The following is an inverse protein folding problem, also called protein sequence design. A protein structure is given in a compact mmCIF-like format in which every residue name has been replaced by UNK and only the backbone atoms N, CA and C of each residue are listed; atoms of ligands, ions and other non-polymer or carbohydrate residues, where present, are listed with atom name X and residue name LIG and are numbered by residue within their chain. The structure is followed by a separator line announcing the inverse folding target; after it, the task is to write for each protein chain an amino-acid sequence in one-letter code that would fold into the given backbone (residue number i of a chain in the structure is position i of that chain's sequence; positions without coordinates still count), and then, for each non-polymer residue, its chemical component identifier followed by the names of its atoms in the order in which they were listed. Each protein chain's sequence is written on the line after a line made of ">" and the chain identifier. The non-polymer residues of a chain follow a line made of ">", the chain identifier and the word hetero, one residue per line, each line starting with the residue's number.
data_IF_857731552418
#
_entry.id   IF_857731552418
#
_cell.length_a   1.000
_cell.length_b   1.000
_cell.length_c   1.000
_cell.angle_alpha   90.00
_cell.angle_beta   90.00
_cell.angle_gamma   90.00
#
_symmetry.space_group_name_H-M   'P 1'
#
loop_
_entity.id
_entity.type
_entity.pdbx_description
1 polymer ?
#
# COMPACT_ATOMS: atom_id res chain seq x y z
N UNK A 1 -0.50 -27.24 78.69
CA UNK A 1 0.01 -26.39 78.14
C UNK A 1 1.00 -26.92 76.90
N UNK A 2 1.22 -25.97 75.79
CA UNK A 2 0.19 -25.26 75.38
C UNK A 2 -0.21 -25.77 73.49
N UNK A 3 -1.27 -25.46 73.16
CA UNK A 3 -1.59 -25.70 71.93
C UNK A 3 -0.31 -24.69 70.78
N UNK A 4 -0.56 -25.26 69.77
CA UNK A 4 -0.14 -24.42 68.54
C UNK A 4 -0.49 -24.96 67.21
N UNK A 5 -1.64 -24.98 66.63
CA UNK A 5 -2.19 -25.38 64.96
C UNK A 5 -1.72 -24.32 64.10
N UNK A 6 -1.10 -25.29 63.51
CA UNK A 6 -0.24 -24.49 61.92
C UNK A 6 -1.83 -25.23 60.80
N UNK A 7 -2.16 -23.64 60.31
CA UNK A 7 -3.16 -23.97 59.05
C UNK A 7 -2.20 -23.34 58.09
N UNK A 8 -2.07 -24.28 57.11
CA UNK A 8 -1.68 -24.26 55.98
C UNK A 8 -2.43 -23.99 54.88
N UNK A 9 -2.31 -22.69 54.35
CA UNK A 9 -3.45 -22.38 53.34
C UNK A 9 -3.31 -22.80 52.10
N UNK A 10 -4.22 -23.52 51.23
CA UNK A 10 -3.83 -23.98 49.89
C UNK A 10 -4.34 -22.83 49.28
N UNK A 11 -2.89 -21.88 48.55
CA UNK A 11 -3.38 -20.96 47.57
C UNK A 11 -3.24 -21.85 45.98
N UNK A 12 -4.22 -21.74 45.32
CA UNK A 12 -4.94 -22.52 44.49
C UNK A 12 -4.36 -21.19 43.53
N UNK A 13 -3.21 -21.08 42.62
CA UNK A 13 -3.04 -20.37 41.53
C UNK A 13 -3.64 -19.77 40.30
N UNK A 14 -4.65 -19.46 40.31
CA UNK A 14 -5.58 -19.50 39.01
C UNK A 14 -4.51 -19.07 38.09
N UNK A 15 -3.68 -19.96 37.25
CA UNK A 15 -3.49 -19.44 36.29
C UNK A 15 -4.14 -18.66 35.17
N UNK A 16 -4.35 -17.51 34.76
CA UNK A 16 -4.75 -17.03 34.24
C UNK A 16 -3.93 -17.38 32.84
N UNK A 17 -4.62 -18.06 31.93
CA UNK A 17 -4.47 -18.46 30.53
C UNK A 17 -5.00 -17.08 29.85
N UNK A 18 -4.09 -16.16 29.64
CA UNK A 18 -4.13 -15.58 28.40
C UNK A 18 -4.32 -15.90 27.19
N UNK A 19 -5.27 -16.20 26.75
CA UNK A 19 -5.73 -16.37 25.83
C UNK A 19 -4.99 -15.51 24.81
N UNK A 20 -4.18 -15.72 23.82
CA UNK A 20 -2.89 -15.09 22.79
C UNK A 20 -3.85 -15.33 22.12
N UNK A 21 -4.69 -14.21 21.38
CA UNK A 21 -5.95 -14.56 20.42
C UNK A 21 -4.44 -14.74 19.52
N UNK A 22 -5.26 -15.97 18.47
CA UNK A 22 -4.13 -16.67 17.40
C UNK A 22 -3.90 -14.70 16.33
N UNK A 23 -2.61 -14.31 16.27
CA UNK A 23 -1.90 -13.80 15.23
C UNK A 23 -2.71 -14.39 14.15
N UNK A 24 -3.74 -13.99 13.52
CA UNK A 24 -3.77 -13.95 11.96
C UNK A 24 -3.18 -13.66 11.57
N UNK A 25 -2.48 -15.54 10.79
CA UNK A 25 -0.73 -15.20 9.89
C UNK A 25 -1.74 -14.46 8.70
N UNK A 26 -1.46 -13.01 8.49
CA UNK A 26 -1.76 -12.88 7.05
C UNK A 26 -0.80 -13.44 6.56
N UNK A 27 -1.47 -14.29 4.88
CA UNK A 27 -0.33 -14.79 4.48
C UNK A 27 -0.71 -13.95 2.78
N UNK A 28 1.00 -13.04 3.51
CA UNK A 28 1.25 -11.54 2.64
C UNK A 28 1.72 -12.31 1.64
N UNK A 29 1.65 -12.07 0.31
CA UNK A 29 2.20 -12.68 -1.09
C UNK A 29 3.05 -11.23 -1.45
N UNK A 30 3.95 -11.63 -2.25
CA UNK A 30 4.92 -10.36 -3.17
C UNK A 30 4.20 -10.68 -4.78
N UNK A 31 3.04 -9.83 -5.13
CA UNK A 31 2.77 -9.61 -5.94
C UNK A 31 3.94 -9.64 -7.61
N UNK A 32 3.45 -10.38 -8.43
CA UNK A 32 4.50 -9.94 -9.97
C UNK A 32 3.38 -9.72 -11.07
N UNK A 33 3.64 -8.73 -11.30
CA UNK A 33 2.84 -7.88 -12.78
C UNK A 33 3.92 -7.95 -13.21
N UNK A 34 2.54 -8.56 -14.73
CA UNK A 34 2.95 -8.51 -16.37
C UNK A 34 3.51 -7.30 -16.81
N UNK A 35 4.58 -7.35 -17.61
CA UNK A 35 5.32 -6.44 -18.43
C UNK A 35 4.38 -6.11 -19.77
N UNK A 36 4.27 -4.29 -19.42
CA UNK A 36 3.27 -4.01 -20.48
C UNK A 36 2.06 -3.61 -20.44
N UNK A 37 1.56 -4.52 -19.03
CA UNK A 37 0.26 -4.87 -18.98
C UNK A 37 0.37 -3.48 -17.91
N UNK A 38 -1.53 -3.19 -18.28
CA UNK A 38 -1.86 -1.94 -17.68
C UNK A 38 -2.62 -2.20 -16.32
N UNK A 39 -2.78 -1.49 -14.89
CA UNK A 39 -3.25 -1.90 -13.75
C UNK A 39 -4.18 -0.64 -13.77
N UNK A 40 -5.05 -0.92 -12.98
CA UNK A 40 -6.06 0.34 -12.31
C UNK A 40 -5.49 -0.20 -10.56
N UNK A 41 -5.44 0.96 -10.13
CA UNK A 41 -4.95 0.96 -8.66
C UNK A 41 -6.26 1.57 -7.83
N UNK A 42 -6.79 0.87 -6.59
CA UNK A 42 -7.60 1.35 -6.33
C UNK A 42 -7.92 1.57 -4.60
N UNK A 43 -8.07 2.40 -3.89
CA UNK A 43 -8.15 2.34 -2.82
C UNK A 43 -8.94 1.20 -2.01
N UNK A 44 -8.09 0.48 -0.30
CA UNK A 44 -8.81 -0.26 -0.52
C UNK A 44 -9.89 0.05 0.78
N UNK A 45 -10.30 0.83 1.22
CA UNK A 45 -11.26 1.58 1.98
C UNK A 45 -12.34 1.78 0.64
N UNK A 46 -12.44 2.00 0.19
CA UNK A 46 -13.54 2.68 -1.01
C UNK A 46 -13.06 2.40 -2.06
N UNK A 47 -13.53 1.64 -3.31
CA UNK A 47 -13.23 0.83 -4.50
C UNK A 47 -13.86 2.33 -5.53
N UNK A 48 -14.70 3.17 -5.03
CA UNK A 48 -14.69 4.44 -5.74
C UNK A 48 -13.74 5.57 -6.47
N UNK A 49 -12.87 5.45 -5.21
CA UNK A 49 -11.54 6.14 -5.19
C UNK A 49 -10.31 5.51 -6.01
N UNK A 50 -10.13 5.99 -7.24
CA UNK A 50 -8.99 5.66 -7.84
C UNK A 50 -7.91 6.17 -8.50
N UNK A 51 -6.89 5.79 -8.83
CA UNK A 51 -5.55 6.87 -8.59
C UNK A 51 -5.81 7.29 -10.08
N UNK A 52 -5.54 8.83 -10.22
CA UNK A 52 -5.50 9.46 -11.57
C UNK A 52 -4.16 10.43 -11.20
N UNK A 53 -3.68 10.44 -12.44
CA UNK A 53 -2.93 12.28 -12.95
C UNK A 53 -3.23 12.92 -13.52
N UNK A 54 -3.05 13.94 -12.83
CA UNK A 54 -3.92 15.20 -13.28
C UNK A 54 -3.07 15.95 -14.38
N UNK A 55 -2.26 15.83 -15.31
CA UNK A 55 -1.40 15.94 -16.32
C UNK A 55 -0.81 17.11 -15.92
N UNK A 56 -0.37 17.21 -14.45
CA UNK A 56 0.43 18.20 -14.39
C UNK A 56 1.90 17.37 -14.46
N UNK A 57 3.24 18.60 -14.47
CA UNK A 57 4.23 18.36 -15.52
C UNK A 57 5.15 18.16 -14.27
N UNK A 58 6.32 16.98 -14.09
CA UNK A 58 7.42 16.97 -13.27
C UNK A 58 7.47 17.15 -12.57
N UNK A 59 7.55 16.54 -10.98
CA UNK A 59 7.71 17.54 -9.79
C UNK A 59 6.83 18.10 -8.78
N UNK A 60 5.45 18.41 -9.58
CA UNK A 60 4.55 19.14 -9.01
C UNK A 60 4.05 18.20 -7.81
N UNK A 61 3.56 18.50 -6.77
CA UNK A 61 3.32 18.34 -5.90
C UNK A 61 1.17 18.06 -6.18
N UNK A 62 0.93 16.99 -5.59
CA UNK A 62 -0.31 16.20 -5.98
C UNK A 62 -0.40 15.84 -7.51
N UNK A 63 0.57 15.59 -8.33
CA UNK A 63 0.56 14.93 -9.64
C UNK A 63 -0.41 13.66 -9.56
N UNK A 64 -0.28 12.81 -8.77
CA UNK A 64 -0.92 11.73 -8.23
C UNK A 64 -2.42 12.37 -7.28
N UNK A 65 -3.38 11.69 -7.58
CA UNK A 65 -4.64 12.00 -7.03
C UNK A 65 -6.26 10.81 -6.86
N UNK A 66 -6.45 10.81 -5.98
CA UNK A 66 -7.58 10.47 -6.30
C UNK A 66 -9.15 11.13 -6.69
N UNK A 67 -9.62 10.13 -7.27
CA UNK A 67 -11.25 10.92 -7.91
C UNK A 67 -12.56 9.61 -7.29
N UNK A 68 -13.52 10.45 -6.93
CA UNK A 68 -14.85 9.33 -6.97
C UNK A 68 -15.48 9.32 -8.14
N UNK A 69 -15.65 8.85 -9.25
CA UNK A 69 -16.01 8.23 -10.27
C UNK A 69 -15.85 7.17 -10.85
N UNK A 70 -16.39 6.60 -11.96
CA UNK A 70 -16.21 5.89 -13.09
C UNK A 70 -15.98 6.33 -14.17
N UNK A 71 -15.32 5.55 -15.29
CA UNK A 71 -14.27 5.20 -15.49
C UNK A 71 -13.76 5.85 -16.71
N UNK A 72 -12.45 6.75 -16.43
CA UNK A 72 -11.53 7.44 -17.21
C UNK A 72 -10.48 6.29 -16.79
N UNK A 73 -10.08 5.02 -17.34
CA UNK A 73 -9.25 4.17 -17.20
C UNK A 73 -7.93 5.37 -17.09
N UNK A 74 -7.03 4.93 -15.94
CA UNK A 74 -5.74 5.89 -16.38
C UNK A 74 -5.03 4.25 -16.08
N UNK A 75 -4.45 4.19 -17.65
CA UNK A 75 -2.98 3.04 -16.88
C UNK A 75 -2.12 3.38 -16.23
N UNK A 76 -1.92 2.31 -15.14
CA UNK A 76 -0.26 2.27 -14.23
C UNK A 76 0.03 1.17 -14.82
N UNK A 77 1.50 1.33 -14.97
CA UNK A 77 2.28 0.15 -15.69
C UNK A 77 3.49 0.07 -14.69
N UNK A 78 3.78 -0.79 -14.63
CA UNK A 78 4.55 -1.59 -13.33
C UNK A 78 6.21 -2.05 -13.78
N UNK A 79 7.17 -1.87 -13.74
CA UNK A 79 8.25 -2.08 -14.32
C UNK A 79 8.86 -2.32 -13.04
N UNK A 80 9.68 -3.60 -12.58
CA UNK A 80 10.66 -4.37 -11.32
C UNK A 80 12.10 -3.41 -11.78
N UNK A 81 12.39 -3.08 -10.66
CA UNK A 81 13.73 -1.89 -10.71
C UNK A 81 14.68 -3.50 -10.07
N UNK A 82 16.12 -2.80 -10.49
CA UNK A 82 17.01 -3.78 -10.36
C UNK A 82 17.23 -4.00 -8.54
N UNK A 83 16.78 -3.56 -7.90
CA UNK A 83 16.66 -3.51 -6.00
C UNK A 83 15.37 -4.59 -6.09
N UNK A 84 14.69 -5.23 -6.72
CA UNK A 84 13.55 -6.22 -6.69
C UNK A 84 12.36 -5.44 -6.08
N UNK A 85 12.26 -4.10 -6.60
CA UNK A 85 11.26 -3.70 -6.27
C UNK A 85 10.30 -2.77 -7.26
N UNK A 86 9.15 -2.14 -7.49
CA UNK A 86 8.67 -1.62 -8.70
C UNK A 86 8.44 -0.03 -8.81
N UNK A 87 9.03 0.27 -9.74
CA UNK A 87 8.06 1.71 -10.43
C UNK A 87 7.25 1.64 -11.19
N UNK A 88 5.85 2.48 -10.65
CA UNK A 88 5.19 2.84 -11.29
C UNK A 88 4.83 4.02 -12.05
N UNK A 89 4.37 3.71 -13.44
CA UNK A 89 4.05 4.97 -14.61
C UNK A 89 2.74 5.11 -14.73
N UNK A 90 2.76 6.32 -15.37
CA UNK A 90 1.54 7.21 -15.80
C UNK A 90 2.09 6.22 -17.33
N UNK A 91 0.75 6.01 -18.24
CA UNK A 91 0.31 6.05 -19.64
C UNK A 91 1.46 5.46 -20.21
N UNK A 92 2.42 5.12 -19.93
CA UNK A 92 3.69 4.07 -20.60
C UNK A 92 4.23 3.55 -19.16
N UNK A 93 5.45 2.80 -19.65
CA UNK A 93 6.57 2.06 -18.38
C UNK A 93 7.52 3.42 -18.30
N UNK A 94 7.42 4.16 -19.01
CA UNK A 94 8.84 4.99 -19.45
C UNK A 94 8.66 6.59 -19.20
N UNK A 95 7.32 6.71 -19.28
CA UNK A 95 6.87 8.01 -19.38
C UNK A 95 7.13 8.91 -17.91
N UNK A 96 6.24 9.27 -16.99
CA UNK A 96 6.26 9.81 -15.87
C UNK A 96 6.15 8.51 -14.59
N UNK A 97 7.47 8.53 -13.98
CA UNK A 97 7.16 7.77 -12.68
C UNK A 97 6.43 8.44 -11.25
N UNK A 98 5.88 7.89 -10.89
CA UNK A 98 4.87 8.37 -9.50
C UNK A 98 6.43 8.23 -8.40
N UNK A 99 6.14 9.25 -8.16
CA UNK A 99 7.49 9.80 -6.78
C UNK A 99 6.55 9.55 -5.26
N UNK A 100 7.05 9.00 -4.58
CA UNK A 100 6.69 9.29 -3.26
C UNK A 100 7.73 9.88 -1.89
N UNK A 101 7.82 11.40 -2.11
CA UNK A 101 8.56 11.94 -1.22
C UNK A 101 8.06 11.79 0.35
N UNK A 102 8.54 11.87 1.35
CA UNK A 102 8.63 11.49 2.87
C UNK A 102 7.25 13.17 2.79
N UNK A 103 6.57 12.54 3.71
CA UNK A 103 5.73 13.39 4.43
C UNK A 103 4.82 14.33 3.60
N UNK A 104 4.46 13.99 2.54
CA UNK A 104 4.16 14.65 1.44
C UNK A 104 3.34 14.04 0.13
N UNK A 105 2.50 15.00 -0.36
CA UNK A 105 1.56 14.72 -1.19
C UNK A 105 2.69 14.24 -2.87
N UNK A 106 1.98 13.07 -3.28
CA UNK A 106 2.93 11.96 -4.27
C UNK A 106 2.98 13.23 -5.83
N UNK A 107 3.78 12.75 -6.13
CA UNK A 107 4.15 13.75 -7.28
C UNK A 107 5.02 13.06 -8.57
N UNK A 108 4.93 12.97 -9.65
CA UNK A 108 5.87 12.35 -10.59
C UNK A 108 7.39 12.85 -11.74
N UNK A 109 7.76 12.32 -11.69
CA UNK A 109 9.39 12.31 -12.36
C UNK A 109 10.11 11.62 -13.54
N UNK A 110 11.48 11.88 -13.69
CA UNK A 110 11.75 10.91 -14.54
C UNK A 110 11.85 9.16 -14.24
N UNK A 111 11.62 8.15 -14.97
CA UNK A 111 11.50 7.09 -15.08
C UNK A 111 13.05 6.34 -14.57
N UNK A 112 14.06 7.00 -14.94
CA UNK A 112 15.65 6.75 -15.15
C UNK A 112 16.52 6.62 -13.29
N UNK A 113 16.84 5.56 -12.89
CA UNK A 113 17.71 5.02 -12.13
C UNK A 113 16.68 5.11 -10.44
N UNK A 114 15.28 4.48 -10.61
CA UNK A 114 14.77 4.90 -9.72
C UNK A 114 15.55 3.56 -8.28
N UNK A 115 16.42 2.77 -8.72
CA UNK A 115 16.62 2.01 -7.52
C UNK A 115 17.00 2.63 -6.26
N UNK A 116 16.07 2.15 -5.23
CA UNK A 116 16.51 2.58 -4.18
C UNK A 116 16.12 4.35 -3.81
N UNK A 117 15.30 4.78 -4.79
CA UNK A 117 14.72 6.04 -4.30
C UNK A 117 13.19 6.09 -3.96
N UNK A 118 13.07 7.40 -3.72
CA UNK A 118 11.18 7.45 -3.63
C UNK A 118 10.15 7.07 -4.58
N UNK A 119 10.95 6.70 -5.75
CA UNK A 119 10.07 6.28 -6.77
C UNK A 119 10.27 4.31 -7.04
N UNK A 120 11.24 3.89 -6.40
CA UNK A 120 11.30 2.53 -5.82
C UNK A 120 10.19 1.77 -4.84
N UNK A 121 9.30 1.14 -5.52
CA UNK A 121 8.43 0.67 -4.06
C UNK A 121 8.24 -1.32 -3.90
N UNK A 122 8.55 -1.07 -2.49
CA UNK A 122 8.41 -2.31 -1.92
C UNK A 122 7.11 -2.86 -1.88
N UNK A 123 6.05 -3.50 -2.32
CA UNK A 123 4.94 -4.22 -2.68
C UNK A 123 4.72 -5.28 -2.38
N UNK A 124 3.66 -5.79 -1.15
CA UNK A 124 3.14 -6.87 -0.02
C UNK A 124 1.81 -6.80 -0.12
N UNK A 125 1.24 -7.73 -0.54
CA UNK A 125 -0.19 -7.69 -0.53
C UNK A 125 -1.06 -8.76 0.19
N UNK A 126 -1.79 -8.83 0.88
CA UNK A 126 -2.52 -10.06 1.24
C UNK A 126 -3.36 -11.24 0.50
N UNK A 127 -4.20 -10.74 -0.76
CA UNK A 127 -3.76 -11.80 -1.78
C UNK A 127 -3.33 -11.35 -3.25
N UNK A 128 -3.07 -12.42 -4.04
CA UNK A 128 -2.30 -12.36 -5.18
C UNK A 128 -2.74 -13.19 -6.20
N UNK A 129 -3.11 -12.62 -7.78
CA UNK A 129 -3.62 -14.14 -8.39
C UNK A 129 -3.14 -13.04 -9.63
N UNK A 130 -3.23 -13.77 -11.05
CA UNK A 130 -2.69 -13.14 -12.41
C UNK A 130 -3.19 -11.50 -12.37
N UNK A 131 -4.63 -11.71 -11.91
CA UNK A 131 -5.44 -10.32 -12.52
C UNK A 131 -5.20 -9.19 -11.89
N UNK A 132 -5.22 -9.94 -10.11
CA UNK A 132 -5.63 -8.94 -9.48
C UNK A 132 -4.83 -9.24 -8.17
N UNK A 133 -4.94 -8.06 -7.35
CA UNK A 133 -3.80 -8.35 -6.50
C UNK A 133 -4.35 -7.34 -5.17
N UNK A 134 -4.53 -7.78 -4.35
CA UNK A 134 -5.61 -7.23 -2.72
C UNK A 134 -5.05 -6.55 -1.38
N UNK A 135 -5.54 -5.26 -1.08
CA UNK A 135 -5.15 -5.10 0.47
C UNK A 135 -3.22 -5.06 0.42
N UNK A 136 -2.63 -4.29 -0.73
CA UNK A 136 -1.31 -4.57 -0.80
C UNK A 136 -0.92 -2.41 -0.06
N UNK A 137 0.44 -2.93 0.41
CA UNK A 137 0.87 -1.90 0.97
C UNK A 137 1.90 -1.52 0.20
N UNK A 138 2.28 -0.13 -0.27
CA UNK A 138 3.43 0.42 -1.24
C UNK A 138 3.95 1.21 0.01
N UNK A 139 5.56 0.59 -0.80
CA UNK A 139 6.46 1.22 0.82
C UNK A 139 7.88 1.77 0.07
N UNK A 140 7.60 3.21 0.00
CA UNK A 140 8.87 3.69 -1.07
C UNK A 140 10.21 3.51 -0.51
N UNK A 141 11.59 2.97 -1.45
CA UNK A 141 12.27 2.69 -0.73
C UNK A 141 13.26 3.46 0.01
N UNK A 142 13.60 4.31 -0.09
CA UNK A 142 14.25 5.69 0.49
C UNK A 142 13.94 6.13 1.39
N UNK A 143 12.70 6.22 1.63
CA UNK A 143 11.75 6.99 2.69
C UNK A 143 10.85 6.05 3.85
N UNK A 144 11.02 4.36 3.30
CA UNK A 144 10.55 3.38 4.59
C UNK A 144 8.74 3.96 4.52
N UNK A 145 8.02 4.81 4.56
CA UNK A 145 7.23 5.63 3.89
C UNK A 145 5.85 4.64 3.21
N UNK A 146 4.75 4.64 3.45
CA UNK A 146 3.82 3.66 2.89
C UNK A 146 2.42 5.10 2.16
N UNK A 147 2.48 4.60 1.06
CA UNK A 147 1.57 5.39 0.25
C UNK A 147 0.14 5.32 0.65
N UNK A 148 -0.82 6.14 1.08
CA UNK A 148 -1.45 6.10 2.01
C UNK A 148 -2.76 7.59 1.73
N UNK A 149 -4.05 7.03 1.83
CA UNK A 149 -5.24 8.25 2.07
C UNK A 149 -5.37 8.60 2.82
N UNK A 150 -5.39 9.91 3.11
CA UNK A 150 -5.56 10.67 3.77
C UNK A 150 -7.02 10.55 4.18
N UNK A 151 -8.19 10.08 5.22
CA UNK A 151 -8.96 9.84 5.41
C UNK A 151 -10.11 10.77 5.49
N UNK A 152 -9.73 12.15 5.58
CA UNK A 152 -10.26 13.43 5.68
C UNK A 152 -10.14 14.20 4.88
N UNK A 153 -10.62 14.43 3.68
CA UNK A 153 -10.83 14.69 2.43
C UNK A 153 -12.15 14.84 1.86
N UNK A 154 -12.76 15.68 2.05
CA UNK A 154 -14.37 16.12 1.57
C UNK A 154 -14.32 16.05 0.06
N UNK A 155 -14.30 15.01 -0.74
CA UNK A 155 -14.71 15.32 -2.00
C UNK A 155 -12.98 14.81 -3.03
N UNK A 156 -12.27 15.24 -2.52
CA UNK A 156 -10.56 15.14 -3.49
C UNK A 156 -9.35 14.41 -2.55
N UNK A 157 -9.67 13.44 -2.46
CA UNK A 157 -8.30 12.79 -1.91
C UNK A 157 -6.86 12.75 -1.95
N UNK A 158 -5.72 14.05 -1.64
CA UNK A 158 -4.69 13.59 -2.31
C UNK A 158 -3.83 12.68 -1.56
N UNK A 159 -2.95 12.10 -2.77
CA UNK A 159 -2.49 10.47 -2.13
C UNK A 159 -0.85 11.02 -1.38
N UNK A 160 -0.82 10.57 -0.10
CA UNK A 160 0.31 11.30 0.36
C UNK A 160 1.08 10.02 0.90
N UNK A 161 3.11 9.84 1.26
CA UNK A 161 3.38 9.64 1.87
C UNK A 161 3.71 9.31 3.18
N UNK A 162 3.72 9.06 3.87
CA UNK A 162 3.04 8.70 5.77
C UNK A 162 3.71 7.60 6.40
N UNK A 163 3.77 8.08 7.69
CA UNK A 163 4.25 6.71 8.26
C UNK A 163 3.61 5.50 8.15
N UNK A 164 4.21 4.26 7.60
CA UNK A 164 3.58 3.32 8.21
C UNK A 164 2.79 2.70 9.13
N UNK A 165 1.55 2.28 9.01
CA UNK A 165 0.48 2.58 10.41
C UNK A 165 -0.05 1.06 9.86
N UNK A 166 -0.32 0.40 8.93
CA UNK A 166 -0.58 -1.22 8.80
C UNK A 166 -2.55 -0.53 8.57
N UNK A 167 -2.98 1.12 8.47
CA UNK A 167 -4.42 0.71 8.53
C UNK A 167 -4.90 0.95 7.54
N UNK A 168 -6.06 0.88 7.14
CA UNK A 168 -6.55 0.62 5.94
C UNK A 168 -6.54 1.74 4.65
N UNK A 169 -6.12 2.73 5.19
CA UNK A 169 -6.22 4.03 4.38
C UNK A 169 -4.52 3.59 3.62
N UNK A 170 -3.81 2.57 3.96
CA UNK A 170 -2.16 2.35 3.13
C UNK A 170 -3.05 0.77 2.64
N UNK A 171 -3.84 0.40 2.28
CA UNK A 171 -4.01 -0.64 1.47
C UNK A 171 -4.84 -0.34 0.25
N UNK A 172 -4.06 -0.95 -0.72
CA UNK A 172 -4.41 -0.80 -2.28
C UNK A 172 -5.30 -2.09 -3.21
N UNK A 173 -5.86 -1.98 -4.07
CA UNK A 173 -6.01 -2.83 -4.96
C UNK A 173 -5.46 -2.94 -6.24
N UNK A 174 -4.66 -3.61 -7.02
CA UNK A 174 -4.33 -3.73 -8.33
C UNK A 174 -5.41 -4.60 -9.39
N UNK A 175 -5.55 -4.23 -10.06
CA UNK A 175 -6.62 -5.01 -10.71
C UNK A 175 -6.07 -5.02 -12.49
N UNK A 176 -5.75 -6.25 -13.09
CA UNK A 176 -4.72 -5.73 -14.20
C UNK A 176 -6.10 -5.61 -15.25
N UNK A 177 -6.23 -4.49 -16.43
CA UNK A 177 -7.11 -4.49 -16.94
C UNK A 177 -6.95 -5.16 -18.09
N UNK A 178 -8.36 -6.00 -18.79
CA UNK A 178 -8.66 -6.67 -19.23
C UNK A 178 -8.54 -6.06 -20.50
N UNK A 179 -7.30 -6.30 -21.49
CA UNK A 179 -7.40 -5.24 -22.59
C UNK A 179 -8.09 -5.32 -23.65
N UNK A 180 -9.23 -3.51 -23.61
CA UNK A 180 -9.22 -3.15 -24.80
C UNK A 180 -8.32 -2.85 -25.75
N UNK A 181 -7.74 -3.34 -26.29
CA UNK A 181 -6.77 -3.34 -27.93
C UNK A 181 -7.71 -2.31 -28.81
N UNK A 182 -7.53 -0.99 -28.53
CA UNK A 182 -8.09 -0.33 -29.92
C UNK A 182 -6.83 0.24 -30.40
#
# INVERSE_FOLDING_TARGET
>A
MTMLTLIAAVTTGLMLAVAASPAVRQTTCTPSFAQDTAYHISSNINDSYVWQFNGASAGILSAVYLIVLPPEFEPWYLTETSTGGWSIAYESPTTDCVIAPADTTLTTGSCSNLSGTDADFAISCSSCSDTTMTACTLIAASTSECVNVPGDSDLNPQIRSLECTGSPEQLWDFTAAQGDIH
#
